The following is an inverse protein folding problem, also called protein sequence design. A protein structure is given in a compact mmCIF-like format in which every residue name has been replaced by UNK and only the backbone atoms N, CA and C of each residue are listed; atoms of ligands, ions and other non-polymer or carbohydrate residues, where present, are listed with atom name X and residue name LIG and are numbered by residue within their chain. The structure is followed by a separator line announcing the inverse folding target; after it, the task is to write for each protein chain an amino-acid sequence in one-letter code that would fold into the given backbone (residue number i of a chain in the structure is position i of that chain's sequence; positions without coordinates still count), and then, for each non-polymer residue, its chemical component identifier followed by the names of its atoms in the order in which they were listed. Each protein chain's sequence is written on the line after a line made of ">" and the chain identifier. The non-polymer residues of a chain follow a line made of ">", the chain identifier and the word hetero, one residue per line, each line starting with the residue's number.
data_IF_726964107015
#
_entry.id   IF_726964107015
#
_cell.length_a   1.000
_cell.length_b   1.000
_cell.length_c   1.000
_cell.angle_alpha   90.00
_cell.angle_beta   90.00
_cell.angle_gamma   90.00
#
_symmetry.space_group_name_H-M   'P 1'
#
loop_
_entity.id
_entity.type
_entity.pdbx_description
1 polymer ?
#
# COMPACT_ATOMS: atom_id res chain seq x y z
N UNK A 1 12.42 -16.84 44.64
CA UNK A 1 12.76 -16.62 43.52
C UNK A 1 11.35 -16.64 42.33
N UNK A 2 11.23 -15.69 41.47
CA UNK A 2 10.05 -15.22 40.75
C UNK A 2 9.75 -16.67 40.17
N UNK A 3 8.12 -17.11 40.19
CA UNK A 3 7.46 -18.41 39.87
C UNK A 3 7.19 -18.69 38.26
N UNK A 4 8.00 -17.35 37.43
CA UNK A 4 8.10 -16.81 36.03
C UNK A 4 9.04 -16.34 35.55
N UNK A 5 9.16 -16.83 34.02
CA UNK A 5 10.43 -16.86 33.73
C UNK A 5 10.11 -16.16 32.32
N UNK A 6 11.25 -15.64 31.37
CA UNK A 6 10.88 -14.54 29.99
C UNK A 6 11.57 -15.08 29.20
N UNK A 7 12.48 -16.19 28.96
CA UNK A 7 13.86 -16.82 28.39
C UNK A 7 13.93 -16.22 26.81
N UNK A 8 12.85 -15.69 26.28
CA UNK A 8 13.52 -15.84 24.82
C UNK A 8 12.65 -14.58 24.44
N UNK A 9 13.32 -13.25 24.36
CA UNK A 9 12.92 -12.43 23.39
C UNK A 9 13.57 -11.61 22.19
N UNK A 10 13.15 -10.98 21.31
CA UNK A 10 13.86 -10.15 20.91
C UNK A 10 14.51 -9.47 20.98
N UNK A 11 15.67 -8.71 20.74
CA UNK A 11 16.77 -7.09 21.24
C UNK A 11 16.09 -6.52 20.83
N UNK A 12 15.25 -6.52 19.65
CA UNK A 12 14.38 -5.36 18.96
C UNK A 12 13.13 -6.08 18.21
N UNK A 13 11.92 -5.05 18.40
CA UNK A 13 11.19 -4.78 17.66
C UNK A 13 11.01 -4.24 16.57
N UNK A 14 10.63 -4.92 15.26
CA UNK A 14 10.52 -4.65 13.99
C UNK A 14 9.16 -3.81 13.99
N UNK A 15 9.23 -2.21 13.73
CA UNK A 15 8.24 -1.51 12.81
C UNK A 15 7.93 -1.36 11.61
N UNK A 16 6.73 -1.43 10.97
CA UNK A 16 6.27 -0.64 9.71
C UNK A 16 6.02 0.39 9.71
N UNK A 17 6.75 1.58 9.50
CA UNK A 17 5.62 2.98 9.16
C UNK A 17 4.76 2.58 7.69
N UNK A 18 3.65 3.44 7.80
CA UNK A 18 2.82 3.28 6.93
C UNK A 18 2.23 5.12 6.54
N UNK A 19 2.92 5.83 5.45
CA UNK A 19 2.61 7.40 5.68
C UNK A 19 1.17 7.33 4.94
N UNK A 20 0.46 8.01 5.21
CA UNK A 20 -0.67 8.97 4.64
C UNK A 20 -0.70 9.80 4.87
N UNK A 21 -1.18 10.89 3.99
CA UNK A 21 -1.02 12.33 3.96
C UNK A 21 -0.44 13.40 5.35
N UNK A 22 0.82 13.08 5.06
CA UNK A 22 2.19 13.86 5.57
C UNK A 22 1.65 13.08 7.05
N UNK A 23 1.27 12.33 7.68
CA UNK A 23 1.28 11.52 9.16
C UNK A 23 1.90 10.09 8.87
N UNK A 24 3.08 9.41 9.82
CA UNK A 24 3.34 8.28 9.64
C UNK A 24 3.28 7.26 10.81
N UNK A 25 2.10 6.49 11.09
CA UNK A 25 2.30 5.64 12.06
C UNK A 25 3.06 4.18 11.60
N UNK A 26 3.44 4.27 13.02
CA UNK A 26 4.21 2.99 12.94
C UNK A 26 3.64 1.78 13.65
N UNK A 27 3.39 1.07 13.21
CA UNK A 27 3.11 -0.66 13.50
C UNK A 27 4.04 -1.65 14.07
N UNK A 28 3.89 -2.71 14.88
CA UNK A 28 4.93 -3.64 15.06
C UNK A 28 4.15 -4.93 15.92
N UNK A 29 4.70 -5.71 16.10
CA UNK A 29 4.08 -6.95 17.10
C UNK A 29 5.58 -7.47 17.54
N UNK A 30 5.84 -7.45 19.04
CA UNK A 30 6.52 -8.57 19.47
C UNK A 30 5.91 -9.67 20.18
N UNK A 31 6.56 -10.77 19.81
CA UNK A 31 6.10 -11.97 20.28
C UNK A 31 7.34 -12.48 21.82
N UNK A 32 6.19 -13.55 22.93
CA UNK A 32 7.43 -13.32 23.81
C UNK A 32 6.71 -14.46 24.66
N UNK A 33 7.86 -15.69 24.99
CA UNK A 33 7.10 -16.98 25.61
C UNK A 33 7.42 -16.44 27.21
N UNK A 34 6.47 -16.53 27.84
CA UNK A 34 6.54 -16.90 29.77
C UNK A 34 6.07 -18.37 29.99
N UNK A 35 7.35 -18.52 30.89
CA UNK A 35 7.51 -19.79 31.27
C UNK A 35 6.85 -20.15 32.74
N UNK A 36 5.82 -20.68 33.62
CA UNK A 36 5.87 -21.06 35.15
C UNK A 36 6.75 -21.95 35.08
N UNK A 37 7.60 -21.91 36.15
CA UNK A 37 8.90 -22.16 36.84
C UNK A 37 8.33 -23.41 37.81
N UNK A 38 7.27 -23.43 38.46
CA UNK A 38 6.76 -23.69 39.45
C UNK A 38 6.10 -24.89 39.03
N UNK A 39 6.28 -26.37 40.59
CA UNK A 39 5.38 -27.72 39.65
C UNK A 39 3.97 -27.71 39.66
N UNK A 40 3.27 -26.42 40.20
CA UNK A 40 1.94 -26.32 40.22
C UNK A 40 1.47 -25.39 39.19
N UNK A 41 -0.10 -25.47 38.78
CA UNK A 41 -0.14 -24.58 38.18
C UNK A 41 -0.55 -22.75 38.68
N UNK A 42 -0.56 -22.20 37.45
CA UNK A 42 -0.16 -20.59 38.48
C UNK A 42 -1.30 -20.32 37.72
N UNK A 43 -1.92 -18.95 37.86
CA UNK A 43 -2.41 -17.88 36.96
C UNK A 43 -1.74 -16.71 36.70
N UNK A 44 -0.79 -16.33 35.77
CA UNK A 44 -0.22 -15.40 35.37
C UNK A 44 -0.79 -14.54 34.42
N UNK A 45 -0.69 -13.12 34.62
CA UNK A 45 -1.07 -11.65 33.88
C UNK A 45 0.53 -10.75 33.57
N UNK A 46 0.17 -10.43 32.52
CA UNK A 46 1.18 -9.86 31.67
C UNK A 46 0.87 -8.34 31.73
N UNK A 47 1.96 -7.30 31.68
CA UNK A 47 2.10 -5.61 32.06
C UNK A 47 3.14 -5.62 31.16
N UNK A 48 2.58 -4.84 30.43
CA UNK A 48 3.84 -3.87 29.37
C UNK A 48 4.49 -2.85 30.74
N UNK A 49 5.55 -2.48 30.29
CA UNK A 49 6.26 -0.92 31.35
C UNK A 49 6.70 -0.55 30.26
N UNK A 50 6.54 0.55 29.69
CA UNK A 50 6.96 1.27 29.17
C UNK A 50 8.39 2.14 29.35
N UNK A 51 9.47 2.34 29.16
CA UNK A 51 10.66 2.89 29.32
C UNK A 51 10.71 4.30 28.61
N UNK A 52 11.07 5.03 29.40
CA UNK A 52 11.65 6.97 28.55
C UNK A 52 10.95 7.39 28.29
N UNK A 53 10.46 7.74 27.04
CA UNK A 53 9.29 8.92 26.54
C UNK A 53 8.64 8.12 25.86
N UNK A 54 8.74 6.53 26.33
CA UNK A 54 7.62 5.79 25.29
C UNK A 54 6.04 5.92 26.61
N UNK A 55 5.25 5.78 25.84
CA UNK A 55 3.62 5.54 26.47
C UNK A 55 2.76 4.47 26.60
N UNK A 56 2.08 4.26 28.09
CA UNK A 56 1.24 2.86 27.73
C UNK A 56 0.14 3.02 26.93
N UNK A 57 -0.15 3.92 26.23
CA UNK A 57 -1.10 4.13 25.22
C UNK A 57 -0.79 3.24 24.05
N UNK A 58 0.24 3.18 23.55
CA UNK A 58 1.47 2.40 22.34
C UNK A 58 0.99 1.41 22.41
N UNK A 59 0.62 0.59 23.55
CA UNK A 59 1.04 -1.27 23.25
C UNK A 59 -0.45 -1.78 23.90
N UNK A 60 -0.30 -2.91 23.25
CA UNK A 60 -1.61 -3.78 23.78
C UNK A 60 -1.48 -5.08 23.39
N UNK A 61 -1.71 -5.93 24.29
CA UNK A 61 -1.64 -7.53 24.37
C UNK A 61 -2.55 -8.39 23.44
N UNK A 62 -2.32 -8.73 22.64
CA UNK A 62 -3.16 -9.63 22.14
C UNK A 62 -4.08 -10.60 22.51
N UNK A 63 -5.21 -10.49 22.85
CA UNK A 63 -6.24 -11.54 23.43
C UNK A 63 -6.19 -11.18 25.02
N UNK A 64 -6.15 -12.45 25.91
CA UNK A 64 -6.26 -12.38 26.56
C UNK A 64 -4.74 -12.02 28.02
N UNK A 65 -4.50 -11.26 28.71
CA UNK A 65 -3.40 -10.69 29.31
C UNK A 65 -3.09 -11.53 30.67
N UNK A 66 -4.31 -12.42 30.96
CA UNK A 66 -4.00 -13.24 32.40
C UNK A 66 -4.52 -14.46 31.77
N UNK A 67 -3.55 -15.23 31.91
CA UNK A 67 -3.87 -17.24 31.14
C UNK A 67 -3.17 -17.59 32.67
N UNK A 68 -3.83 -19.03 32.93
CA UNK A 68 -3.65 -19.89 33.90
C UNK A 68 -2.72 -21.09 32.75
N UNK A 69 -1.12 -21.01 33.56
CA UNK A 69 -0.25 -21.76 33.44
C UNK A 69 -0.39 -23.10 34.11
N UNK A 70 0.00 -24.20 33.44
CA UNK A 70 -0.02 -25.21 34.11
C UNK A 70 1.39 -25.87 34.57
N UNK A 71 2.17 -26.53 35.28
CA UNK A 71 3.10 -26.79 36.48
C UNK A 71 4.25 -26.93 34.91
N UNK A 72 5.12 -25.88 34.90
CA UNK A 72 6.31 -26.62 33.87
C UNK A 72 5.76 -25.45 32.33
N UNK A 73 4.73 -25.54 32.53
CA UNK A 73 3.64 -24.77 31.54
C UNK A 73 4.26 -23.76 30.35
N UNK A 74 4.20 -23.15 29.27
CA UNK A 74 4.43 -22.15 28.54
C UNK A 74 3.54 -21.17 28.06
N UNK A 75 3.08 -20.20 28.17
CA UNK A 75 2.74 -19.16 26.85
C UNK A 75 3.08 -18.29 26.26
N UNK A 76 2.78 -18.43 25.08
CA UNK A 76 3.05 -17.27 23.81
C UNK A 76 2.02 -16.05 24.09
N UNK A 77 2.54 -14.86 24.40
CA UNK A 77 1.64 -13.77 24.37
C UNK A 77 2.18 -12.61 23.30
N UNK A 78 1.99 -12.11 22.53
CA UNK A 78 2.07 -10.48 21.20
C UNK A 78 1.67 -9.36 22.12
N UNK A 79 2.33 -8.55 22.17
CA UNK A 79 2.53 -7.66 22.22
C UNK A 79 2.31 -6.55 20.85
N UNK A 80 1.42 -5.92 20.43
CA UNK A 80 1.29 -5.08 19.34
C UNK A 80 1.56 -3.44 19.89
N UNK A 81 2.73 -2.79 19.21
CA UNK A 81 3.37 -1.85 18.80
C UNK A 81 2.35 -0.94 18.22
N UNK A 82 1.52 0.31 18.22
CA UNK A 82 0.93 1.10 17.52
C UNK A 82 1.52 2.57 18.13
N UNK A 83 2.33 3.50 17.35
CA UNK A 83 2.71 4.93 17.93
C UNK A 83 1.86 5.82 16.56
N UNK A 84 1.35 6.81 17.80
CA UNK A 84 0.46 7.89 17.52
C UNK A 84 1.59 8.76 16.06
N UNK A 85 1.05 9.27 15.30
CA UNK A 85 1.20 10.29 14.43
C UNK A 85 2.30 11.53 15.19
N UNK A 86 2.15 11.88 16.04
CA UNK A 86 2.92 12.88 16.88
C UNK A 86 4.07 12.07 17.62
N UNK A 87 4.53 10.83 17.75
CA UNK A 87 5.16 10.19 18.57
C UNK A 87 6.65 10.59 17.69
N UNK A 88 7.56 11.32 18.64
CA UNK A 88 8.94 11.49 17.99
C UNK A 88 9.73 10.75 17.76
N UNK A 89 10.40 11.18 16.69
CA UNK A 89 11.73 10.16 16.20
C UNK A 89 12.58 9.70 16.84
N UNK A 90 12.81 8.64 16.88
CA UNK A 90 13.80 7.92 17.65
C UNK A 90 14.15 6.59 18.80
N UNK A 91 14.86 5.81 19.55
CA UNK A 91 14.83 4.70 19.80
C UNK A 91 14.06 4.83 20.91
N UNK A 92 12.90 3.82 21.03
CA UNK A 92 12.25 3.53 22.44
C UNK A 92 12.41 2.35 23.22
N UNK A 93 12.07 2.14 24.16
CA UNK A 93 12.26 0.69 24.22
C UNK A 93 10.80 0.35 25.44
N UNK A 94 10.53 -0.93 26.12
CA UNK A 94 9.58 -1.34 26.80
C UNK A 94 10.52 -3.01 27.71
N UNK A 95 9.74 -3.05 28.55
CA UNK A 95 10.08 -4.12 29.29
C UNK A 95 8.33 -4.98 29.34
N UNK A 96 8.46 -5.87 29.52
CA UNK A 96 7.63 -6.67 29.70
C UNK A 96 7.39 -7.67 30.85
N UNK A 97 6.16 -7.43 32.38
CA UNK A 97 6.49 -7.83 33.25
C UNK A 97 5.30 -8.99 33.45
N UNK A 98 5.92 -9.94 34.14
CA UNK A 98 4.98 -10.96 34.12
C UNK A 98 4.87 -11.25 35.45
N UNK A 99 3.22 -11.35 36.32
CA UNK A 99 3.24 -11.12 37.52
C UNK A 99 2.40 -12.64 38.18
N UNK A 100 2.33 -13.22 38.69
CA UNK A 100 1.59 -14.04 39.60
C UNK A 100 0.34 -13.06 40.10
N UNK A 101 -0.93 -14.45 39.53
CA UNK A 101 -2.03 -13.18 40.19
C UNK A 101 -2.17 -13.27 42.05
N UNK A 102 -1.81 -14.31 42.33
CA UNK A 102 -2.37 -14.55 43.62
C UNK A 102 -1.14 -13.84 44.58
N UNK A 103 0.11 -13.20 43.61
CA UNK A 103 0.93 -12.23 45.00
C UNK A 103 1.65 -11.40 43.99
N UNK A 104 0.89 -10.20 43.27
CA UNK A 104 1.55 -9.67 42.20
C UNK A 104 2.76 -8.92 42.77
N UNK A 105 2.81 -8.08 44.17
CA UNK A 105 3.34 -7.15 44.47
C UNK A 105 5.05 -8.03 44.57
N UNK A 106 5.01 -9.49 44.83
CA UNK A 106 6.39 -9.66 45.25
C UNK A 106 6.60 -10.85 44.43
N UNK A 107 5.95 -11.56 43.84
CA UNK A 107 6.02 -12.70 42.56
C UNK A 107 5.81 -12.23 41.18
N UNK A 108 7.26 -11.24 40.66
CA UNK A 108 7.02 -11.11 39.38
C UNK A 108 8.30 -11.19 38.48
N UNK A 109 8.59 -11.57 37.25
CA UNK A 109 9.36 -11.80 36.34
C UNK A 109 9.34 -10.84 35.38
N UNK A 110 10.68 -9.63 35.48
CA UNK A 110 11.29 -8.81 34.19
C UNK A 110 11.89 -9.33 32.84
N UNK A 111 11.15 -9.15 31.82
CA UNK A 111 11.60 -9.54 30.69
C UNK A 111 13.02 -8.48 30.48
N UNK A 112 14.17 -9.06 29.55
CA UNK A 112 15.29 -8.21 28.63
C UNK A 112 14.02 -6.85 28.29
N UNK A 113 15.39 -5.69 28.13
CA UNK A 113 14.47 -4.85 26.81
C UNK A 113 14.77 -5.19 25.56
N UNK A 114 13.38 -4.79 25.65
CA UNK A 114 13.03 -4.91 24.04
C UNK A 114 13.41 -3.12 23.35
N UNK A 115 14.24 -3.26 22.50
CA UNK A 115 14.13 -1.46 21.55
C UNK A 115 13.57 -1.27 20.36
N UNK A 116 13.11 -0.78 20.08
CA UNK A 116 12.30 0.06 18.98
C UNK A 116 12.20 1.27 18.51
N UNK A 117 12.69 1.24 16.88
CA UNK A 117 12.82 2.74 16.23
C UNK A 117 11.68 2.97 15.73
N UNK A 118 11.32 4.22 16.14
CA UNK A 118 10.18 5.33 15.30
C UNK A 118 10.94 5.62 14.19
N UNK A 119 10.68 5.27 13.12
CA UNK A 119 11.55 6.02 11.97
C UNK A 119 10.75 7.44 12.13
N UNK A 120 12.33 8.32 11.51
CA UNK A 120 11.87 9.63 11.71
C UNK A 120 10.44 9.92 10.11
N UNK A 121 9.11 10.40 10.57
CA UNK A 121 8.59 10.59 8.99
C UNK A 121 9.50 11.24 7.95
N UNK A 122 9.65 10.50 6.61
CA UNK A 122 10.61 10.54 5.70
C UNK A 122 10.67 11.56 5.42
N UNK A 123 12.03 12.67 5.59
CA UNK A 123 11.88 14.10 5.19
C UNK A 123 11.35 14.47 3.90
N UNK A 124 9.84 14.81 4.33
CA UNK A 124 8.90 15.53 3.66
C UNK A 124 9.16 15.68 1.98
N UNK A 125 9.48 14.86 1.39
CA UNK A 125 10.42 14.73 -0.08
C UNK A 125 10.99 15.81 -0.31
N UNK A 126 12.17 16.49 0.06
CA UNK A 126 13.04 17.20 -0.11
C UNK A 126 12.63 17.09 -1.42
N UNK A 127 11.88 18.27 -2.20
CA UNK A 127 11.67 18.55 -3.59
C UNK A 127 13.18 18.54 -4.09
N UNK A 128 14.28 17.48 -4.47
CA UNK A 128 14.99 17.56 -4.86
C UNK A 128 15.77 18.63 -5.30
N UNK A 129 16.44 19.70 -4.55
CA UNK A 129 17.38 20.80 -5.36
C UNK A 129 17.99 20.11 -6.26
N UNK A 130 17.55 19.62 -6.84
CA UNK A 130 18.15 19.13 -8.35
C UNK A 130 18.90 20.03 -8.99
N UNK A 131 20.15 20.47 -8.64
CA UNK A 131 20.96 21.14 -8.23
C UNK A 131 21.39 21.95 -10.03
N UNK A 132 21.20 23.26 -9.29
CA UNK A 132 20.53 24.37 -9.92
C UNK A 132 20.96 24.26 -11.46
N UNK A 133 22.60 23.68 -11.72
CA UNK A 133 23.02 23.20 -13.07
C UNK A 133 22.59 22.24 -13.95
N UNK A 134 21.28 21.46 -13.68
CA UNK A 134 20.50 20.83 -14.41
C UNK A 134 19.91 21.77 -15.23
N UNK A 135 19.12 22.45 -14.27
CA UNK A 135 17.91 23.43 -15.25
C UNK A 135 18.83 24.39 -15.32
N UNK A 136 19.88 24.55 -15.08
CA UNK A 136 20.92 25.64 -16.30
C UNK A 136 21.39 25.00 -17.31
N UNK A 137 21.18 23.97 -17.94
CA UNK A 137 21.17 23.36 -18.98
C UNK A 137 20.44 23.11 -19.94
N UNK A 138 19.10 23.36 -19.50
CA UNK A 138 17.45 23.54 -20.38
C UNK A 138 16.82 24.74 -20.17
N UNK A 139 16.85 24.89 -18.79
CA UNK A 139 16.39 26.04 -18.66
C UNK A 139 17.30 27.71 -18.36
N UNK A 140 18.60 27.77 -18.43
CA UNK A 140 20.07 28.49 -18.09
C UNK A 140 19.61 29.52 -19.55
N UNK A 141 19.12 29.21 -20.56
CA UNK A 141 18.78 30.11 -21.42
C UNK A 141 17.79 30.94 -21.34
N UNK A 142 16.93 30.39 -20.20
CA UNK A 142 15.64 31.04 -20.25
C UNK A 142 15.31 32.06 -18.72
N UNK A 143 15.83 31.55 -17.57
CA UNK A 143 16.03 32.32 -16.64
C UNK A 143 17.26 33.23 -16.68
N UNK A 144 17.90 33.44 -17.07
CA UNK A 144 18.94 34.39 -17.36
C UNK A 144 18.59 35.55 -17.88
N UNK A 145 17.43 34.82 -19.29
CA UNK A 145 17.01 36.21 -20.17
C UNK A 145 16.03 36.68 -19.13
N UNK A 146 15.09 35.99 -18.05
CA UNK A 146 14.03 36.86 -17.29
C UNK A 146 14.43 37.65 -16.44
N UNK A 147 15.62 36.94 -15.71
CA UNK A 147 16.08 37.51 -14.88
C UNK A 147 17.37 39.34 -14.92
N UNK A 148 17.35 39.14 -16.29
CA UNK A 148 17.80 40.39 -17.61
C UNK A 148 17.21 41.59 -17.74
N UNK A 149 15.91 40.50 -17.95
CA UNK A 149 14.73 41.48 -18.39
C UNK A 149 14.01 42.20 -17.07
N UNK A 150 13.74 41.32 -15.82
CA UNK A 150 13.28 41.94 -14.77
C UNK A 150 14.07 43.09 -14.38
N UNK A 151 15.34 42.88 -14.02
CA UNK A 151 16.23 43.78 -13.72
C UNK A 151 16.29 45.19 -14.63
N UNK A 152 16.07 45.08 -15.94
CA UNK A 152 15.87 45.85 -16.99
C UNK A 152 14.84 47.01 -16.81
N UNK A 153 13.98 46.21 -16.94
CA UNK A 153 12.48 46.70 -16.54
C UNK A 153 12.03 47.53 -15.37
N UNK A 154 12.84 47.16 -14.33
CA UNK A 154 12.49 47.97 -13.00
C UNK A 154 13.75 49.19 -12.90
N UNK A 155 14.51 49.21 -14.10
CA UNK A 155 15.49 50.37 -14.25
C UNK A 155 15.63 51.36 -15.08
N UNK A 156 14.81 51.13 -16.45
CA UNK A 156 14.76 51.55 -17.33
C UNK A 156 13.34 52.79 -17.65
N UNK A 157 13.19 53.58 -16.85
CA UNK A 157 12.11 54.81 -17.13
C UNK A 157 11.97 55.27 -18.24
N UNK A 158 10.99 55.06 -18.87
CA UNK A 158 10.31 55.60 -20.31
C UNK A 158 9.09 55.53 -20.08
N UNK A 159 7.92 56.27 -20.62
CA UNK A 159 6.47 56.13 -20.47
C UNK A 159 5.56 55.25 -21.23
N UNK A 160 6.22 53.76 -21.72
CA UNK A 160 5.71 52.73 -22.20
C UNK A 160 6.18 51.32 -21.71
N UNK A 161 5.57 50.50 -21.19
CA UNK A 161 6.06 49.47 -20.70
C UNK A 161 6.47 48.18 -21.12
N UNK A 162 7.38 47.65 -21.86
CA UNK A 162 7.21 46.03 -22.28
C UNK A 162 6.94 44.55 -22.18
N UNK A 163 6.13 44.18 -23.13
CA UNK A 163 5.19 43.25 -22.50
C UNK A 163 6.12 42.30 -21.99
N UNK A 164 6.42 41.35 -20.68
CA UNK A 164 7.13 40.02 -20.75
C UNK A 164 6.51 38.82 -20.89
N UNK A 165 7.95 38.64 -21.21
CA UNK A 165 7.46 36.71 -21.89
C UNK A 165 6.62 35.76 -20.61
N UNK A 166 6.07 35.15 -20.35
CA UNK A 166 5.23 34.36 -19.93
C UNK A 166 4.51 32.94 -20.54
N UNK A 167 4.78 32.78 -21.89
CA UNK A 167 4.83 31.67 -22.54
C UNK A 167 5.84 30.23 -21.96
N UNK A 168 4.94 29.48 -21.62
CA UNK A 168 5.59 28.17 -20.92
C UNK A 168 5.49 28.44 -19.28
N UNK A 169 4.77 29.65 -18.83
CA UNK A 169 5.00 29.75 -17.51
C UNK A 169 3.08 28.99 -16.77
N UNK A 170 3.66 28.22 -15.73
CA UNK A 170 2.03 28.50 -15.03
C UNK A 170 1.24 29.79 -15.25
N UNK A 171 -0.09 29.55 -14.83
CA UNK A 171 -1.00 30.84 -14.88
C UNK A 171 -0.72 31.32 -13.88
N UNK A 172 -0.82 30.68 -12.62
CA UNK A 172 -0.41 32.10 -11.64
C UNK A 172 1.06 33.27 -11.80
N UNK A 173 1.88 32.52 -12.16
CA UNK A 173 3.12 32.69 -12.21
C UNK A 173 3.18 33.78 -13.78
N UNK A 174 2.37 33.80 -14.63
CA UNK A 174 2.13 34.66 -15.51
C UNK A 174 1.62 35.73 -15.15
N UNK A 175 -0.04 35.57 -14.25
CA UNK A 175 -0.46 36.99 -13.61
C UNK A 175 0.33 37.76 -12.67
N UNK A 176 1.56 36.93 -11.77
CA UNK A 176 2.01 37.84 -10.95
C UNK A 176 3.01 38.74 -12.03
N UNK A 177 3.50 37.83 -13.06
CA UNK A 177 4.15 38.80 -13.61
C UNK A 177 3.67 40.02 -14.67
N UNK A 178 2.87 39.94 -15.30
CA UNK A 178 2.21 40.58 -16.05
C UNK A 178 1.76 41.79 -15.18
N UNK A 179 1.19 41.24 -13.45
CA UNK A 179 0.58 42.15 -12.66
C UNK A 179 1.59 43.54 -12.00
N UNK A 180 2.82 42.88 -11.95
CA UNK A 180 4.08 43.16 -11.76
C UNK A 180 4.51 44.45 -12.73
N UNK A 181 4.35 44.24 -13.87
CA UNK A 181 4.53 44.87 -15.44
C UNK A 181 2.88 46.16 -15.12
N UNK A 182 2.28 46.26 -14.23
CA UNK A 182 1.57 46.93 -14.32
C UNK A 182 0.21 46.57 -15.90
N UNK A 183 0.26 45.38 -16.68
CA UNK A 183 -0.89 44.96 -17.82
C UNK A 183 -2.04 44.23 -16.63
N UNK A 184 -2.93 43.98 -17.78
CA UNK A 184 -4.11 43.35 -17.06
C UNK A 184 -4.08 42.72 -18.12
N UNK A 185 -4.54 41.10 -17.72
CA UNK A 185 -4.28 39.95 -18.17
C UNK A 185 -5.96 39.30 -18.20
N UNK A 186 -5.97 38.51 -19.22
CA UNK A 186 -7.21 38.03 -20.17
C UNK A 186 -6.77 36.83 -20.77
N UNK A 187 -7.76 35.64 -19.99
CA UNK A 187 -7.60 34.48 -20.34
C UNK A 187 -8.56 33.92 -21.46
N UNK A 188 -7.54 33.22 -21.96
CA UNK A 188 -8.67 32.45 -23.39
C UNK A 188 -8.21 31.25 -23.04
N UNK A 189 -9.14 30.06 -23.46
CA UNK A 189 -8.31 28.59 -23.14
C UNK A 189 -7.82 27.99 -24.92
N UNK A 190 -6.65 27.18 -24.48
CA UNK A 190 -6.18 26.53 -25.69
C UNK A 190 -7.03 25.29 -25.47
N UNK A 191 -7.39 24.66 -26.22
CA UNK A 191 -8.23 23.18 -26.39
C UNK A 191 -7.05 22.49 -27.04
N UNK A 192 -6.41 22.90 -28.36
CA UNK A 192 -5.52 22.45 -28.90
C UNK A 192 -3.91 22.13 -28.11
N UNK A 193 -4.23 22.99 -26.98
CA UNK A 193 -2.37 23.17 -26.59
C UNK A 193 -2.14 21.63 -26.08
N UNK A 194 -0.90 20.99 -26.20
CA UNK A 194 -0.47 20.07 -25.53
C UNK A 194 0.51 19.81 -24.43
N UNK A 195 0.68 21.28 -23.50
CA UNK A 195 0.98 21.06 -22.35
C UNK A 195 0.48 20.40 -21.47
N UNK A 196 0.50 20.44 -20.13
CA UNK A 196 -0.50 20.16 -18.95
C UNK A 196 -1.11 21.20 -18.54
N UNK A 197 -2.04 21.37 -18.72
CA UNK A 197 -3.74 22.10 -18.11
C UNK A 197 -2.94 23.36 -16.98
N UNK A 198 -3.26 24.31 -17.35
CA UNK A 198 -2.69 25.73 -16.54
C UNK A 198 -1.69 26.39 -16.91
N UNK A 199 -0.90 25.50 -18.32
CA UNK A 199 0.57 26.59 -18.47
C UNK A 199 -0.43 27.41 -20.06
N UNK A 200 1.03 28.60 -20.07
CA UNK A 200 0.57 29.29 -20.73
C UNK A 200 1.23 29.02 -22.00
N UNK A 201 0.20 28.69 -23.47
CA UNK A 201 0.83 27.78 -24.75
C UNK A 201 0.98 29.65 -25.33
N UNK A 202 0.46 30.38 -25.36
CA UNK A 202 0.62 32.01 -26.35
C UNK A 202 0.35 32.99 -25.23
N UNK A 203 0.72 33.98 -25.36
CA UNK A 203 0.44 35.49 -25.29
C UNK A 203 0.68 36.33 -26.38
N UNK A 204 -0.64 37.93 -25.99
CA UNK A 204 -1.01 38.24 -27.17
C UNK A 204 -1.18 39.65 -26.62
N UNK A 205 -0.30 40.83 -26.80
CA UNK A 205 0.86 41.24 -27.78
C UNK A 205 1.96 40.10 -27.09
N UNK A 206 2.97 40.01 -28.20
CA UNK A 206 3.80 39.34 -28.07
C UNK A 206 4.94 39.83 -27.27
N UNK A 207 6.18 39.09 -27.03
CA UNK A 207 7.11 39.15 -25.72
C UNK A 207 7.57 40.58 -26.29
N UNK A 208 8.10 41.77 -25.53
CA UNK A 208 9.14 42.94 -26.15
C UNK A 208 7.86 43.77 -26.85
N UNK A 209 6.20 43.85 -27.40
CA UNK A 209 5.58 44.60 -27.70
C UNK A 209 5.54 45.98 -26.41
N UNK A 210 5.69 47.30 -26.77
CA UNK A 210 5.17 48.16 -25.90
C UNK A 210 3.61 48.33 -26.11
N UNK A 211 3.19 48.44 -24.66
CA UNK A 211 1.97 49.19 -24.01
C UNK A 211 1.78 49.92 -23.37
N UNK A 212 1.18 50.79 -23.26
CA UNK A 212 0.44 51.51 -22.10
C UNK A 212 -0.15 51.22 -21.08
N UNK A 213 0.36 51.70 -19.59
CA UNK A 213 0.52 51.20 -17.87
C UNK A 213 -1.38 50.83 -18.43
N UNK A 214 -1.53 49.45 -17.60
CA UNK A 214 -2.86 48.90 -17.65
C UNK A 214 -3.61 48.00 -18.88
N UNK A 215 -2.77 48.52 -20.31
CA UNK A 215 -2.87 47.62 -21.54
C UNK A 215 -3.13 46.26 -20.96
N UNK A 216 -3.84 45.67 -22.19
CA UNK A 216 -4.17 44.05 -21.96
C UNK A 216 -3.44 42.74 -22.28
N UNK A 217 -3.34 42.24 -21.90
CA UNK A 217 -2.53 41.11 -22.62
C UNK A 217 -3.71 40.03 -22.59
N UNK A 218 -3.87 39.38 -23.05
CA UNK A 218 -4.40 37.66 -23.59
C UNK A 218 -3.32 36.92 -23.52
N UNK A 219 -3.66 35.47 -22.66
CA UNK A 219 -2.90 34.45 -22.33
C UNK A 219 -3.75 33.27 -22.87
N UNK A 220 -3.35 32.88 -24.17
CA UNK A 220 -3.86 31.34 -24.40
C UNK A 220 -3.23 30.14 -23.11
N UNK A 221 -4.56 29.48 -22.62
CA UNK A 221 -3.43 28.61 -21.34
C UNK A 221 -4.21 26.97 -21.99
N UNK A 222 -3.52 26.31 -21.96
CA UNK A 222 -3.94 24.97 -22.03
C UNK A 222 -4.96 24.25 -21.26
N UNK A 223 -6.03 23.65 -21.58
CA UNK A 223 -7.01 23.40 -21.02
C UNK A 223 -6.15 21.90 -20.80
N UNK A 224 -6.07 21.29 -21.13
CA UNK A 224 -5.56 19.53 -21.37
C UNK A 224 -6.57 18.83 -21.48
N UNK A 225 -6.90 17.49 -21.33
CA UNK A 225 -8.19 16.50 -21.76
C UNK A 225 -8.39 15.81 -20.51
N UNK A 226 -9.91 15.60 -20.52
CA UNK A 226 -10.20 14.21 -19.14
C UNK A 226 -9.47 13.58 -19.20
N UNK A 227 -8.99 13.11 -18.20
CA UNK A 227 -8.78 11.62 -17.90
C UNK A 227 -9.77 10.55 -17.84
N UNK A 228 -10.11 9.33 -18.26
CA UNK A 228 -11.18 8.48 -18.11
C UNK A 228 -10.95 7.76 -17.38
N UNK A 229 -11.86 7.54 -16.68
CA UNK A 229 -12.25 6.35 -15.40
C UNK A 229 -12.02 4.94 -15.80
N UNK A 230 -11.28 4.30 -15.63
CA UNK A 230 -11.05 2.80 -15.71
C UNK A 230 -10.57 1.91 -14.87
N UNK A 231 -10.87 2.71 -13.99
CA UNK A 231 -11.17 0.98 -12.28
C UNK A 231 -12.08 0.40 -12.76
N UNK A 232 -11.91 -0.76 -12.29
CA UNK A 232 -12.55 -1.77 -11.81
C UNK A 232 -12.91 -2.52 -13.72
N UNK A 233 -11.85 -1.59 -14.55
CA UNK A 233 -11.71 -2.41 -15.74
C UNK A 233 -11.03 -3.60 -16.06
N UNK A 234 -10.83 -4.71 -17.07
CA UNK A 234 -9.74 -5.32 -16.98
C UNK A 234 -8.50 -4.23 -17.74
N UNK A 235 -7.36 -4.50 -17.53
CA UNK A 235 -6.55 -3.52 -18.05
C UNK A 235 -6.42 -3.78 -19.42
N UNK A 236 -6.62 -4.84 -20.35
CA UNK A 236 -6.55 -4.42 -21.74
C UNK A 236 -7.60 -3.67 -22.25
N UNK A 237 -8.90 -3.40 -21.25
CA UNK A 237 -9.75 -3.08 -21.95
C UNK A 237 -9.81 -1.28 -21.48
N UNK A 238 -9.28 -0.46 -20.49
CA UNK A 238 -8.35 0.31 -19.91
C UNK A 238 -7.54 0.81 -20.63
N UNK A 239 -6.18 -0.06 -21.02
CA UNK A 239 -5.46 0.40 -22.14
C UNK A 239 -6.18 1.12 -23.15
N UNK A 240 -6.87 0.25 -23.78
CA UNK A 240 -7.48 0.47 -25.24
C UNK A 240 -7.95 1.89 -25.14
N UNK A 241 -9.27 2.36 -24.05
CA UNK A 241 -9.31 2.92 -23.97
C UNK A 241 -9.22 4.60 -23.85
N UNK A 242 -8.05 4.62 -22.62
CA UNK A 242 -7.22 5.38 -22.87
C UNK A 242 -6.00 5.92 -24.40
N UNK A 243 -5.75 5.29 -24.70
CA UNK A 243 -4.97 4.84 -25.94
C UNK A 243 -6.04 6.00 -27.05
N UNK A 244 -7.54 5.13 -27.15
CA UNK A 244 -8.33 5.88 -28.22
C UNK A 244 -8.95 7.42 -27.75
N UNK A 245 -9.14 7.42 -26.73
CA UNK A 245 -9.86 8.55 -26.13
C UNK A 245 -9.29 10.15 -26.34
N UNK A 246 -7.35 9.93 -26.13
CA UNK A 246 -6.43 10.60 -26.66
C UNK A 246 -4.69 10.56 -26.66
N UNK A 247 -5.08 9.72 -26.71
CA UNK A 247 -3.26 9.43 -27.42
C UNK A 247 -2.36 9.15 -26.33
N UNK A 248 -2.98 8.81 -24.68
CA UNK A 248 -2.69 8.62 -23.44
C UNK A 248 -1.48 7.39 -23.49
N UNK A 249 -0.14 6.95 -23.31
CA UNK A 249 0.13 6.24 -22.64
C UNK A 249 0.21 5.84 -21.47
N UNK A 250 0.23 4.37 -20.98
CA UNK A 250 -0.04 3.89 -20.04
C UNK A 250 0.97 2.97 -19.34
N UNK A 251 1.17 3.61 -18.17
CA UNK A 251 2.30 3.15 -17.70
C UNK A 251 1.53 1.55 -16.43
N UNK A 252 1.84 0.32 -16.70
CA UNK A 252 1.40 -0.34 -15.31
C UNK A 252 2.32 -0.85 -14.82
N UNK A 253 1.45 -0.69 -13.58
CA UNK A 253 2.19 -1.52 -12.09
C UNK A 253 1.03 -2.64 -11.70
N UNK A 254 2.02 -3.60 -11.39
CA UNK A 254 1.38 -4.35 -9.83
C UNK A 254 1.10 -3.84 -9.16
N UNK A 255 -0.12 -3.87 -8.34
CA UNK A 255 -0.42 -3.71 -6.73
C UNK A 255 -0.18 -5.21 -6.12
N UNK A 256 -0.78 -4.79 -4.72
CA UNK A 256 -1.20 -6.27 -3.76
C UNK A 256 -1.90 -7.06 -4.03
N UNK A 257 -2.36 -8.14 -4.44
CA UNK A 257 -3.77 -9.33 -4.43
C UNK A 257 -4.54 -8.89 -3.63
N UNK A 258 -5.54 -8.41 -4.07
CA UNK A 258 -6.47 -7.80 -3.59
C UNK A 258 -8.21 -8.28 -3.44
N UNK A 259 -8.23 -9.70 -4.30
CA UNK A 259 -9.05 -10.35 -4.59
C UNK A 259 -10.26 -9.92 -5.66
N UNK A 260 -9.74 -9.13 -6.17
CA UNK A 260 -10.12 -8.75 -7.63
C UNK A 260 -9.73 -9.98 -8.59
N UNK A 261 -10.54 -10.06 -9.99
CA UNK A 261 -10.23 -11.09 -11.31
C UNK A 261 -8.94 -10.65 -11.13
N UNK A 262 -7.50 -11.49 -11.62
CA UNK A 262 -5.82 -11.28 -12.60
C UNK A 262 -6.06 -10.17 -13.15
N UNK A 263 -5.37 -8.59 -13.48
CA UNK A 263 -5.49 -8.23 -14.49
C UNK A 263 -6.66 -7.04 -14.68
N UNK A 264 -7.80 -6.92 -13.37
CA UNK A 264 -8.45 -5.81 -13.08
C UNK A 264 -7.90 -4.47 -12.57
N UNK A 265 -8.12 -3.32 -13.25
CA UNK A 265 -7.43 -1.83 -12.62
C UNK A 265 -7.53 -1.97 -11.26
N UNK A 266 -6.95 -1.41 -10.24
CA UNK A 266 -7.42 -1.81 -8.76
C UNK A 266 -7.32 0.02 -8.57
N UNK A 267 -6.30 0.79 -9.20
CA UNK A 267 -6.37 2.40 -9.35
C UNK A 267 -5.52 3.21 -10.36
N UNK A 268 -5.78 4.61 -10.64
CA UNK A 268 -4.96 4.91 -11.50
C UNK A 268 -4.46 6.22 -10.99
N UNK A 269 -3.64 7.15 -12.06
CA UNK A 269 -3.24 8.46 -11.54
C UNK A 269 -2.82 8.63 -12.99
N UNK A 270 -3.37 9.85 -13.28
CA UNK A 270 -4.19 10.82 -12.40
C UNK A 270 -5.57 10.00 -12.27
N UNK A 271 -5.97 10.59 -10.92
CA UNK A 271 -7.50 9.93 -10.92
C UNK A 271 -8.46 11.26 -11.57
N UNK A 272 -9.84 10.82 -12.06
CA UNK A 272 -10.76 11.42 -12.53
C UNK A 272 -11.42 12.17 -11.55
N UNK A 273 -11.67 13.89 -10.89
CA UNK A 273 -11.89 14.20 -12.34
C UNK A 273 -10.80 15.28 -13.02
N UNK A 274 -9.65 14.88 -12.54
CA UNK A 274 -8.05 15.46 -13.03
C UNK A 274 -8.20 15.40 -14.76
N UNK A 275 -7.29 16.47 -15.31
CA UNK A 275 -7.07 16.13 -17.12
C UNK A 275 -5.50 16.67 -16.61
N UNK A 276 -5.53 15.90 -17.91
CA UNK A 276 -3.54 15.28 -18.33
C UNK A 276 -3.66 16.26 -19.59
N UNK A 277 -2.57 16.42 -19.88
CA UNK A 277 -1.89 16.67 -21.44
C UNK A 277 -2.38 16.03 -22.03
N UNK A 278 -2.42 16.02 -23.56
CA UNK A 278 -2.57 15.07 -24.16
C UNK A 278 -1.39 14.64 -25.03
N UNK A 279 -2.00 13.02 -25.10
CA UNK A 279 -0.54 12.09 -24.95
C UNK A 279 0.10 11.74 -24.08
N UNK A 280 -0.33 12.32 -22.62
CA UNK A 280 0.57 12.23 -21.19
C UNK A 280 0.48 10.50 -20.85
N UNK A 281 1.09 10.34 -19.67
CA UNK A 281 0.99 8.93 -19.14
C UNK A 281 0.13 9.00 -17.97
N UNK A 282 -0.94 7.77 -18.22
CA UNK A 282 -1.69 7.94 -16.93
C UNK A 282 -0.99 5.96 -16.13
N UNK A 283 -0.55 6.13 -15.23
CA UNK A 283 -0.13 5.03 -14.47
C UNK A 283 -1.25 4.33 -14.25
N UNK A 284 -2.18 3.12 -14.19
CA UNK A 284 -2.30 2.08 -13.88
C UNK A 284 -2.10 0.90 -13.18
N UNK A 285 -2.88 0.97 -11.78
CA UNK A 285 -2.21 -0.32 -10.82
C UNK A 285 -3.25 -1.52 -11.15
N UNK A 286 -2.69 -2.63 -11.11
CA UNK A 286 -3.66 -3.66 -11.35
C UNK A 286 -3.82 -4.78 -10.10
N UNK A 287 -4.65 -5.32 -10.18
CA UNK A 287 -4.68 -6.31 -9.33
C UNK A 287 -3.58 -7.61 -9.82
N UNK A 288 -2.35 -8.23 -9.40
CA UNK A 288 -2.01 -9.23 -9.94
C UNK A 288 -2.62 -10.15 -9.32
N UNK A 289 -3.08 -10.61 -8.57
CA UNK A 289 -3.26 -12.08 -8.36
C UNK A 289 -2.88 -12.44 -7.64
N UNK A 290 -3.08 -14.03 -7.70
CA UNK A 290 -2.50 -15.10 -6.74
C UNK A 290 -2.19 -16.40 -7.77
N UNK A 291 -0.97 -16.93 -7.62
CA UNK A 291 -0.79 -17.97 -8.71
C UNK A 291 -1.19 -19.14 -7.68
N UNK A 292 -1.60 -19.78 -8.09
CA UNK A 292 -1.64 -21.52 -7.81
C UNK A 292 -0.39 -22.40 -7.92
N UNK A 293 -0.33 -22.54 -6.69
CA UNK A 293 0.74 -23.07 -6.14
C UNK A 293 1.11 -24.62 -7.15
N UNK A 294 2.28 -25.30 -7.25
CA UNK A 294 2.97 -26.18 -7.58
C UNK A 294 2.88 -27.52 -6.73
N UNK A 295 1.69 -28.10 -6.81
CA UNK A 295 1.71 -29.32 -5.39
C UNK A 295 1.83 -30.49 -6.46
N UNK A 296 3.21 -30.94 -5.87
CA UNK A 296 3.05 -32.76 -6.29
C UNK A 296 2.02 -33.98 -6.03
N UNK A 297 1.16 -34.34 -7.10
CA UNK A 297 0.27 -35.66 -6.71
C UNK A 297 1.27 -36.79 -7.04
N UNK A 298 0.78 -37.46 -6.47
CA UNK A 298 -0.46 -38.02 -4.97
C UNK A 298 -0.04 -37.24 -3.91
N UNK A 299 -0.55 -36.80 -3.48
CA UNK A 299 -0.47 -35.94 -1.76
C UNK A 299 -1.60 -36.17 -1.29
N UNK A 300 -1.39 -36.15 0.06
CA UNK A 300 -2.69 -36.09 0.62
C UNK A 300 -3.69 -34.18 1.29
N UNK A 301 -4.93 -34.62 1.70
CA UNK A 301 -5.76 -33.61 1.13
C UNK A 301 -5.41 -32.16 2.08
N UNK A 302 -4.52 -33.17 3.35
CA UNK A 302 -4.52 -31.98 4.43
C UNK A 302 -3.02 -30.95 3.76
N UNK A 303 -1.94 -31.61 3.35
CA UNK A 303 -1.36 -30.89 2.43
C UNK A 303 -1.28 -30.24 1.34
N UNK A 304 -2.42 -30.43 0.55
CA UNK A 304 -2.33 -29.98 -0.71
C UNK A 304 -3.28 -28.65 0.00
N UNK A 305 -3.94 -28.38 0.81
CA UNK A 305 -5.37 -27.59 1.54
C UNK A 305 -4.38 -26.80 2.43
N UNK A 306 -3.24 -27.34 3.05
CA UNK A 306 -2.68 -26.04 3.74
C UNK A 306 -1.46 -25.60 2.63
N UNK A 307 -1.49 -26.01 0.92
CA UNK A 307 -0.45 -25.31 0.47
C UNK A 307 -1.40 -24.16 -0.25
N UNK A 308 -2.42 -24.61 -0.89
CA UNK A 308 -3.63 -23.63 -1.15
C UNK A 308 -3.64 -22.30 0.03
N UNK A 309 -4.11 -22.52 0.71
CA UNK A 309 -4.33 -21.79 1.92
C UNK A 309 -3.36 -21.03 2.31
N UNK A 310 -2.30 -21.54 2.40
CA UNK A 310 -0.66 -20.68 2.40
C UNK A 310 -0.60 -19.85 1.63
N UNK A 311 -1.06 -20.13 -0.12
CA UNK A 311 -0.82 -18.90 -0.77
C UNK A 311 -2.07 -17.96 -1.06
N UNK A 312 -3.35 -18.18 0.01
CA UNK A 312 -4.39 -17.08 0.25
C UNK A 312 -5.72 -17.50 -0.20
N UNK A 313 -5.58 -18.76 -0.93
CA UNK A 313 -6.60 -19.60 -1.77
C UNK A 313 -7.49 -20.22 -1.02
N UNK A 314 -8.84 -20.13 -1.86
CA UNK A 314 -9.80 -20.61 -0.88
C UNK A 314 -9.74 -22.53 -1.93
N UNK A 315 -10.36 -23.08 -1.29
CA UNK A 315 -10.38 -24.51 -1.34
C UNK A 315 -11.51 -25.85 -1.75
N UNK A 316 -12.13 -25.93 -2.91
CA UNK A 316 -13.02 -26.60 -2.96
C UNK A 316 -12.88 -28.25 -2.98
N UNK A 317 -13.26 -29.24 -2.41
CA UNK A 317 -12.98 -30.51 -2.30
C UNK A 317 -14.08 -31.43 -3.37
N UNK A 318 -13.76 -32.16 -4.40
CA UNK A 318 -14.46 -32.95 -4.83
C UNK A 318 -13.73 -34.59 -4.62
N UNK A 319 -15.11 -35.46 -4.21
CA UNK A 319 -14.66 -36.81 -4.27
C UNK A 319 -14.66 -37.41 -5.34
N UNK A 320 -13.66 -37.97 -6.09
CA UNK A 320 -13.85 -38.69 -6.90
C UNK A 320 -13.59 -40.35 -6.81
N UNK A 321 -14.68 -41.00 -7.26
CA UNK A 321 -14.73 -42.62 -6.65
C UNK A 321 -13.54 -43.43 -7.65
N UNK A 322 -12.61 -44.11 -7.07
CA UNK A 322 -11.49 -44.46 -7.56
C UNK A 322 -10.90 -45.38 -6.59
N UNK A 323 -10.87 -46.79 -6.44
CA UNK A 323 -9.79 -48.22 -5.66
C UNK A 323 -8.73 -47.15 -5.43
N UNK A 324 -8.07 -47.57 -4.19
CA UNK A 324 -7.48 -47.31 -3.91
C UNK A 324 -6.92 -46.46 -2.34
N UNK A 325 -6.08 -45.85 -2.49
CA UNK A 325 -5.62 -44.77 -1.02
C UNK A 325 -6.78 -43.44 -0.86
N UNK A 326 -7.96 -43.92 0.02
CA UNK A 326 -8.48 -42.52 0.60
C UNK A 326 -7.79 -41.21 0.64
N UNK A 327 -8.79 -40.35 0.30
CA UNK A 327 -8.43 -38.47 0.54
C UNK A 327 -7.36 -38.94 -0.33
N UNK A 328 -6.04 -39.08 -1.05
CA UNK A 328 -5.49 -38.97 -1.67
C UNK A 328 -5.42 -38.19 -2.59
N UNK A 329 -5.03 -37.16 -2.83
CA UNK A 329 -5.17 -35.99 -3.91
C UNK A 329 -5.02 -36.58 -4.95
N UNK A 330 -5.54 -36.74 -6.32
CA UNK A 330 -5.61 -37.15 -7.37
C UNK A 330 -5.31 -36.22 -8.77
N UNK A 331 -6.11 -34.94 -8.47
CA UNK A 331 -6.05 -34.37 -9.40
C UNK A 331 -6.44 -32.68 -8.58
N UNK A 332 -6.00 -31.59 -9.64
CA UNK A 332 -6.37 -30.09 -9.12
C UNK A 332 -6.59 -29.26 -10.36
N UNK A 333 -8.11 -28.82 -10.19
CA UNK A 333 -9.03 -28.63 -11.38
C UNK A 333 -8.06 -27.10 -12.27
N UNK A 334 -7.32 -26.46 -11.03
CA UNK A 334 -6.62 -25.06 -11.76
C UNK A 334 -5.33 -25.72 -11.84
N UNK A 335 -4.83 -25.64 -13.05
CA UNK A 335 -3.45 -25.68 -13.31
C UNK A 335 -2.22 -24.76 -12.70
N UNK A 336 -1.37 -25.45 -11.75
CA UNK A 336 0.04 -24.63 -11.64
C UNK A 336 -0.03 -23.33 -12.30
N UNK A 337 0.60 -22.67 -11.74
CA UNK A 337 0.79 -21.16 -12.20
C UNK A 337 -0.08 -19.93 -12.55
N UNK A 338 -1.31 -21.01 -12.46
CA UNK A 338 -2.69 -19.72 -13.61
C UNK A 338 -2.53 -18.84 -11.86
N UNK A 339 -2.66 -17.70 -12.16
CA UNK A 339 -3.27 -16.68 -11.57
C UNK A 339 -4.78 -16.68 -11.67
N UNK A 340 -5.27 -16.45 -9.96
CA UNK A 340 -6.68 -16.46 -9.72
C UNK A 340 -6.77 -14.93 -8.56
N UNK A 341 -8.21 -15.20 -8.35
CA UNK A 341 -7.89 -14.22 -7.62
C UNK A 341 -7.76 -14.40 -5.96
N UNK A 342 -7.52 -13.76 -5.02
CA UNK A 342 -7.08 -13.58 -3.71
C UNK A 342 -8.24 -14.44 -3.00
N UNK A 343 -8.31 -15.09 -2.16
CA UNK A 343 -9.39 -15.95 -1.32
C UNK A 343 -10.10 -16.60 -3.09
N UNK A 344 -9.97 -16.86 -3.51
CA UNK A 344 -11.09 -17.52 -4.85
C UNK A 344 -10.80 -18.86 -4.97
N UNK A 345 -11.32 -19.86 -4.98
CA UNK A 345 -11.30 -21.19 -4.88
C UNK A 345 -11.05 -21.82 -6.00
N UNK A 346 -10.11 -22.73 -5.32
CA UNK A 346 -9.09 -23.84 -6.24
C UNK A 346 -10.22 -25.40 -6.03
N UNK A 347 -10.46 -25.58 -6.97
CA UNK A 347 -11.15 -27.20 -6.95
C UNK A 347 -9.99 -28.32 -6.84
N UNK A 348 -10.04 -28.85 -6.02
CA UNK A 348 -9.17 -30.56 -5.33
C UNK A 348 -10.65 -31.44 -5.97
N UNK A 349 -9.26 -32.34 -6.02
CA UNK A 349 -10.18 -33.71 -6.54
C UNK A 349 -9.20 -35.21 -5.61
N UNK A 350 -10.57 -35.54 -4.62
CA UNK A 350 -9.91 -36.77 -3.74
C UNK A 350 -10.07 -37.82 -3.91
N UNK A 351 -8.82 -39.46 -3.88
CA UNK A 351 -9.50 -40.65 -4.10
C UNK A 351 -10.73 -41.00 -3.21
N UNK A 352 -11.61 -41.09 -3.36
CA UNK A 352 -12.85 -42.04 -2.22
C UNK A 352 -13.64 -43.10 -2.70
N UNK A 353 -12.43 -44.64 -2.23
CA UNK A 353 -12.52 -46.00 -2.25
C UNK A 353 -13.56 -46.46 -2.52
N UNK A 354 -14.49 -47.11 -3.12
CA UNK A 354 -16.13 -47.69 -3.08
C UNK A 354 -16.16 -48.92 -1.86
N UNK A 355 -16.80 -48.24 -1.22
CA UNK A 355 -17.46 -48.90 -0.18
C UNK A 355 -17.22 -50.47 0.22
N UNK A 356 -18.18 -51.12 -1.18
CA UNK A 356 -17.95 -52.50 -1.27
C UNK A 356 -17.46 -52.51 -2.30
N UNK A 357 -15.66 -53.03 -2.27
CA UNK A 357 -14.79 -53.58 -3.76
C UNK A 357 -15.50 -54.76 -4.89
N UNK A 358 -16.90 -55.08 -4.39
CA UNK A 358 -17.91 -55.94 -5.36
C UNK A 358 -18.51 -55.31 -6.35
N UNK A 359 -19.13 -54.28 -5.40
CA UNK A 359 -20.21 -53.27 -5.93
C UNK A 359 -20.16 -52.18 -6.68
N UNK A 360 -18.71 -51.30 -6.78
CA UNK A 360 -18.12 -50.31 -7.74
C UNK A 360 -18.52 -49.36 -7.08
N UNK A 361 -18.80 -48.03 -7.80
CA UNK A 361 -18.77 -46.81 -7.54
C UNK A 361 -20.37 -46.07 -7.50
N UNK A 362 -20.22 -45.52 -6.16
CA UNK A 362 -21.76 -44.92 -5.94
C UNK A 362 -21.59 -43.46 -5.52
N UNK A 363 -22.30 -42.66 -5.30
CA UNK A 363 -23.07 -41.45 -5.09
C UNK A 363 -21.60 -40.59 -4.08
N UNK A 364 -21.41 -39.19 -4.27
CA UNK A 364 -20.41 -38.71 -4.58
C UNK A 364 -20.37 -37.53 -3.35
N UNK A 365 -19.47 -37.01 -2.41
CA UNK A 365 -19.54 -36.22 -1.50
C UNK A 365 -18.99 -34.90 -2.42
N UNK A 366 -19.17 -33.79 -1.85
CA UNK A 366 -18.53 -32.50 -1.69
C UNK A 366 -18.52 -31.26 -0.96
N UNK A 367 -17.07 -30.99 -0.64
CA UNK A 367 -16.87 -30.27 0.62
C UNK A 367 -16.42 -28.58 0.07
N UNK A 368 -16.63 -27.73 1.02
CA UNK A 368 -16.35 -26.42 0.53
C UNK A 368 -15.32 -25.99 2.21
N UNK A 369 -13.60 -25.54 1.70
CA UNK A 369 -12.83 -25.36 2.43
C UNK A 369 -12.67 -24.23 2.31
N UNK A 370 -13.06 -23.05 3.73
CA UNK A 370 -12.68 -21.23 3.26
C UNK A 370 -11.28 -20.84 3.54
N UNK A 371 -10.68 -20.35 3.50
CA UNK A 371 -8.85 -19.68 4.02
C UNK A 371 -8.92 -19.59 5.49
N UNK A 372 -9.95 -19.27 6.41
CA UNK A 372 -10.43 -19.28 7.79
C UNK A 372 -10.99 -19.69 8.38
N UNK A 373 -11.47 -20.93 7.97
CA UNK A 373 -12.41 -21.60 8.31
C UNK A 373 -11.27 -23.06 9.53
N UNK A 374 -11.40 -23.32 10.73
CA UNK A 374 -10.77 -24.19 11.14
C UNK A 374 -11.87 -25.60 10.53
N UNK A 375 -10.93 -26.79 10.47
CA UNK A 375 -11.66 -27.68 9.94
C UNK A 375 -13.15 -28.03 10.12
N UNK A 376 -14.07 -27.94 9.71
CA UNK A 376 -15.30 -28.30 10.10
C UNK A 376 -15.94 -28.53 8.52
N UNK A 377 -15.91 -30.20 8.26
CA UNK A 377 -16.33 -30.58 7.24
C UNK A 377 -17.93 -30.51 7.22
N UNK A 378 -18.29 -29.47 6.87
CA UNK A 378 -19.69 -29.35 6.18
C UNK A 378 -19.86 -30.16 5.06
N UNK A 379 -20.50 -31.53 5.19
CA UNK A 379 -21.17 -32.68 4.44
C UNK A 379 -22.73 -31.60 3.65
N UNK A 380 -22.65 -31.46 2.26
CA UNK A 380 -23.18 -31.05 1.48
C UNK A 380 -23.85 -31.78 0.31
N UNK A 381 -24.89 -32.87 1.54
CA UNK A 381 -25.28 -33.92 1.18
C UNK A 381 -26.43 -33.27 -0.32
N UNK A 382 -25.56 -34.08 -1.61
CA UNK A 382 -27.00 -33.60 -2.70
C UNK A 382 -27.90 -34.34 -2.86
#
# INVERSE_FOLDING_TARGET
>A
MPSFEIPDIPPKAALKTETQSNQSISTGAVTFTVTNKTSQGLAGRVTIEPQGEAKAEWFSVDGESERQFIANGTHTFTVRIKTPPEAKAGAYSLKVRAVAVNDPDNDFAESPVVAFDIAAPPPPAEKKKLPWWIFAAIGGGVAVVAGVVVAVILFTGGDGSTVPNVVGAQIAQAEATLTAAKFTVVKEDDAAGDQAPGIVTGQDPAEGAELDEGGQVTLKVAQGVDVLNVVNQPYAAAESALKLGHGFKVQRVAGPAGGKPPETVVSQDPMPPARAARGGTVKLTVDPGVAVPGITIPTTQQNAVNALQAAGLGVRINGRCQPGVADQVIAIGTAPGTMVAKGGTVDLFIRVPPRNPLIGCGSISVFEVKPNDRFLMRSLTQ
#
